data_IF_035740390408
#
_entry.id   IF_035740390408
#
_cell.length_a   1.000
_cell.length_b   1.000
_cell.length_c   1.000
_cell.angle_alpha   90.00
_cell.angle_beta   90.00
_cell.angle_gamma   90.00
#
_symmetry.space_group_name_H-M   'P 1'
#
loop_
_entity.id
_entity.type
_entity.pdbx_description
1 polymer ?
#
# COMPACT_ATOMS: atom_id res chain seq x y z
N UNK A 1 -37.39 31.94 31.98
CA UNK A 1 -37.79 32.29 30.79
C UNK A 1 -36.00 32.42 30.09
N UNK A 2 -35.25 32.06 28.62
CA UNK A 2 -34.24 32.71 28.27
C UNK A 2 -33.41 31.58 27.57
N UNK A 3 -33.71 30.58 27.40
CA UNK A 3 -33.08 29.59 27.08
C UNK A 3 -31.64 29.94 25.89
N UNK A 4 -30.81 29.87 26.15
CA UNK A 4 -29.48 30.31 25.22
C UNK A 4 -29.33 29.89 23.86
N UNK A 5 -30.05 30.32 23.10
CA UNK A 5 -29.82 29.89 21.58
C UNK A 5 -28.77 29.79 21.22
N UNK A 6 -27.86 28.33 21.54
CA UNK A 6 -26.60 28.34 20.29
C UNK A 6 -27.28 28.15 19.06
N UNK A 7 -27.29 29.46 18.25
CA UNK A 7 -27.86 28.44 16.80
C UNK A 7 -26.78 27.73 16.51
N UNK A 8 -27.44 26.58 16.22
CA UNK A 8 -27.28 25.05 15.78
C UNK A 8 -26.01 26.02 14.50
N UNK A 9 -25.27 25.84 14.75
CA UNK A 9 -24.06 25.80 13.36
C UNK A 9 -25.05 24.96 12.28
N UNK A 10 -24.69 25.35 10.87
CA UNK A 10 -25.33 24.50 9.73
C UNK A 10 -25.10 23.48 9.93
N UNK A 11 -25.84 22.27 10.23
CA UNK A 11 -25.30 20.92 10.11
C UNK A 11 -24.57 21.05 8.41
N UNK A 12 -22.84 21.52 8.74
CA UNK A 12 -22.23 20.76 7.42
C UNK A 12 -23.47 19.24 6.61
N UNK A 13 -23.87 20.00 5.87
CA UNK A 13 -24.42 18.68 5.05
C UNK A 13 -23.02 18.47 4.13
N UNK A 14 -22.38 17.64 4.65
CA UNK A 14 -21.08 17.06 3.61
C UNK A 14 -22.27 16.14 2.27
N UNK A 15 -21.96 17.00 0.93
CA UNK A 15 -22.51 16.74 0.01
C UNK A 15 -21.78 15.66 -0.18
N UNK A 16 -22.57 13.96 -0.17
CA UNK A 16 -21.98 13.34 -0.86
C UNK A 16 -21.58 13.33 -2.08
N UNK A 17 -20.26 14.12 -2.60
CA UNK A 17 -19.76 14.13 -3.87
C UNK A 17 -19.84 12.81 -4.58
N UNK A 18 -21.02 12.66 -5.59
CA UNK A 18 -21.21 11.59 -6.43
C UNK A 18 -19.49 11.35 -7.08
N UNK A 19 -19.40 9.65 -6.70
CA UNK A 19 -18.26 9.56 -7.47
C UNK A 19 -17.74 9.44 -8.48
N UNK A 20 -18.92 9.51 -9.31
CA UNK A 20 -19.41 9.54 -10.72
C UNK A 20 -19.44 11.19 -11.85
N UNK A 21 -19.54 12.14 -10.51
CA UNK A 21 -19.71 13.70 -10.90
C UNK A 21 -18.81 13.96 -11.86
N UNK A 22 -19.24 14.47 -13.06
CA UNK A 22 -18.87 14.77 -14.64
C UNK A 22 -17.87 13.30 -15.93
N UNK A 23 -19.17 12.06 -15.33
CA UNK A 23 -18.68 10.96 -16.30
C UNK A 23 -19.99 11.34 -17.15
N UNK A 24 -19.81 10.77 -18.29
CA UNK A 24 -20.80 10.45 -19.00
C UNK A 24 -20.98 8.78 -18.33
N UNK A 25 -22.94 8.72 -18.73
CA UNK A 25 -23.49 7.63 -17.88
C UNK A 25 -23.23 6.21 -18.56
N UNK A 26 -22.45 6.17 -20.15
CA UNK A 26 -22.56 5.22 -20.91
C UNK A 26 -20.69 4.91 -20.22
N UNK A 27 -19.94 5.87 -20.05
CA UNK A 27 -18.55 5.43 -19.40
C UNK A 27 -19.20 4.51 -17.83
N UNK A 28 -19.66 5.06 -16.86
CA UNK A 28 -20.18 4.97 -16.09
C UNK A 28 -20.45 3.04 -16.18
N UNK A 29 -21.07 3.05 -17.11
CA UNK A 29 -21.69 1.63 -17.33
C UNK A 29 -20.74 0.76 -17.67
N UNK A 30 -19.53 0.99 -18.50
CA UNK A 30 -18.29 0.47 -18.93
C UNK A 30 -17.75 -0.12 -18.36
N UNK A 31 -17.54 1.18 -16.61
CA UNK A 31 -16.39 0.73 -15.47
C UNK A 31 -17.13 -0.17 -14.35
N UNK A 32 -18.65 -0.28 -14.46
CA UNK A 32 -19.06 -1.08 -14.04
C UNK A 32 -19.03 -2.72 -14.25
N UNK A 33 -19.56 -2.75 -15.78
CA UNK A 33 -19.05 -4.10 -16.12
C UNK A 33 -17.63 -4.61 -16.27
N UNK A 34 -16.33 -3.38 -16.38
CA UNK A 34 -15.37 -4.37 -16.27
C UNK A 34 -14.90 -4.28 -15.24
N UNK A 35 -15.29 -3.89 -13.93
CA UNK A 35 -14.97 -3.98 -12.48
C UNK A 35 -15.68 -5.43 -11.99
N UNK A 36 -16.97 -5.89 -12.23
CA UNK A 36 -17.62 -6.71 -12.16
C UNK A 36 -16.55 -8.00 -13.05
N UNK A 37 -16.45 -8.25 -14.54
CA UNK A 37 -15.78 -9.01 -15.02
C UNK A 37 -14.30 -9.48 -14.40
N UNK A 38 -13.77 -8.33 -13.88
CA UNK A 38 -12.17 -7.95 -13.02
C UNK A 38 -13.03 -9.00 -11.44
N UNK A 39 -13.62 -8.86 -10.76
CA UNK A 39 -13.55 -9.80 -9.65
C UNK A 39 -14.00 -11.09 -9.78
N UNK A 40 -15.32 -11.73 -11.23
CA UNK A 40 -15.31 -13.06 -11.40
C UNK A 40 -14.02 -13.66 -11.83
N UNK A 41 -13.08 -12.80 -12.73
CA UNK A 41 -11.85 -13.52 -12.60
C UNK A 41 -10.77 -14.05 -11.60
N UNK A 42 -10.93 -12.86 -10.96
CA UNK A 42 -10.11 -12.54 -9.85
C UNK A 42 -10.65 -14.17 -8.28
N UNK A 43 -12.20 -14.51 -8.87
CA UNK A 43 -12.87 -15.34 -8.09
C UNK A 43 -12.33 -16.22 -8.65
N UNK A 44 -12.30 -16.70 -9.97
CA UNK A 44 -12.01 -17.81 -10.64
C UNK A 44 -10.26 -18.18 -10.03
N UNK A 45 -9.46 -17.62 -9.92
CA UNK A 45 -8.62 -17.83 -9.31
C UNK A 45 -8.07 -18.58 -8.08
N UNK A 46 -9.46 -18.56 -7.25
CA UNK A 46 -9.20 -18.45 -5.72
C UNK A 46 -9.91 -20.03 -5.33
N UNK A 47 -11.10 -20.38 -6.66
CA UNK A 47 -12.02 -21.19 -6.95
C UNK A 47 -10.33 -22.99 -7.07
N UNK A 48 -9.09 -22.04 -7.62
CA UNK A 48 -8.58 -23.72 -8.15
C UNK A 48 -7.61 -24.07 -6.51
N UNK A 49 -6.98 -25.32 -6.97
CA UNK A 49 -6.65 -26.08 -5.88
C UNK A 49 -6.03 -25.53 -4.53
N UNK A 50 -6.69 -25.32 -3.61
CA UNK A 50 -5.07 -24.53 -2.37
C UNK A 50 -4.50 -25.38 -2.20
N UNK A 51 -2.93 -24.84 -2.40
CA UNK A 51 -1.74 -25.69 -1.94
C UNK A 51 -2.10 -25.38 0.12
N UNK A 52 -2.10 -26.15 0.13
CA UNK A 52 -1.67 -26.84 1.89
C UNK A 52 -0.73 -26.03 2.11
N UNK A 53 -0.41 -25.19 2.46
CA UNK A 53 0.96 -24.18 3.15
C UNK A 53 0.90 -25.29 4.49
N UNK A 54 1.89 -26.31 4.34
CA UNK A 54 2.05 -26.89 6.19
C UNK A 54 2.86 -25.52 6.54
N UNK A 55 2.52 -25.25 7.68
CA UNK A 55 3.36 -24.16 8.67
C UNK A 55 4.48 -25.18 8.34
N UNK A 56 6.48 -24.77 8.51
CA UNK A 56 6.93 -25.30 8.69
C UNK A 56 6.58 -25.00 10.18
N UNK A 57 7.30 -25.50 11.09
CA UNK A 57 7.16 -25.41 12.60
C UNK A 57 8.75 -24.23 12.13
N UNK A 58 8.05 -23.35 12.73
CA UNK A 58 9.31 -22.19 12.78
C UNK A 58 9.07 -22.19 14.50
N UNK A 59 10.11 -22.51 15.13
CA UNK A 59 11.00 -22.74 16.28
C UNK A 59 10.40 -21.65 16.83
N UNK A 60 9.27 -21.20 17.68
CA UNK A 60 8.90 -19.60 18.65
C UNK A 60 10.64 -19.39 19.33
N UNK A 61 10.68 -18.08 18.25
CA UNK A 61 11.36 -17.18 18.88
C UNK A 61 10.81 -16.81 19.64
N UNK A 62 11.59 -16.66 20.86
CA UNK A 62 10.84 -15.94 22.48
C UNK A 62 10.54 -14.81 21.84
N UNK A 63 8.97 -14.17 21.66
CA UNK A 63 8.73 -12.80 21.72
C UNK A 63 9.16 -12.30 23.08
N UNK A 64 9.71 -11.46 22.60
CA UNK A 64 10.09 -10.29 23.61
C UNK A 64 9.21 -10.01 24.78
N UNK A 65 9.29 -10.52 25.81
CA UNK A 65 8.11 -10.32 26.72
C UNK A 65 7.70 -9.28 26.71
N UNK A 66 7.10 -7.91 25.96
CA UNK A 66 6.93 -6.98 26.69
C UNK A 66 6.04 -6.28 27.81
N UNK A 67 6.75 -5.69 28.72
CA UNK A 67 6.40 -5.49 30.08
C UNK A 67 4.80 -5.03 30.17
N UNK A 68 4.02 -6.63 30.60
CA UNK A 68 2.72 -6.57 31.12
C UNK A 68 2.98 -6.26 32.63
N UNK A 69 3.35 -5.05 32.57
CA UNK A 69 3.77 -4.29 33.67
C UNK A 69 2.55 -3.23 34.17
N UNK A 70 1.79 -2.87 35.28
CA UNK A 70 0.94 -1.77 35.54
C UNK A 70 1.50 -0.20 34.78
N UNK A 71 1.09 -0.02 33.93
CA UNK A 71 1.65 1.24 33.32
C UNK A 71 1.38 2.38 34.22
N UNK A 72 2.12 3.19 34.68
CA UNK A 72 1.82 4.25 35.53
C UNK A 72 1.62 5.47 34.58
N UNK A 73 -0.02 5.81 35.30
CA UNK A 73 -0.60 6.40 34.03
C UNK A 73 -0.06 8.10 34.57
N UNK A 74 0.81 8.29 35.68
CA UNK A 74 1.06 9.49 35.49
C UNK A 74 2.60 9.84 34.88
N UNK A 75 3.51 8.89 34.74
CA UNK A 75 4.70 8.46 33.91
C UNK A 75 4.58 8.79 32.29
N UNK A 76 2.92 8.22 31.80
CA UNK A 76 2.62 8.49 30.38
C UNK A 76 2.03 10.07 30.36
N UNK A 77 1.77 10.72 30.88
CA UNK A 77 1.54 11.85 31.11
C UNK A 77 2.71 13.36 31.72
N UNK A 78 3.39 12.71 31.98
CA UNK A 78 4.81 13.72 32.53
C UNK A 78 5.40 14.42 30.83
N UNK A 79 4.89 15.67 30.62
CA UNK A 79 5.19 16.17 29.60
C UNK A 79 6.97 16.59 30.00
N UNK A 80 7.63 15.50 30.51
CA UNK A 80 9.02 15.89 31.30
C UNK A 80 9.54 15.89 29.72
N UNK A 81 11.20 16.65 29.45
CA UNK A 81 11.70 16.65 28.22
C UNK A 81 11.78 14.96 27.87
N UNK A 82 10.69 15.18 26.58
CA UNK A 82 10.71 14.27 25.82
C UNK A 82 12.19 13.90 25.56
N UNK A 83 13.11 13.00 25.50
CA UNK A 83 14.12 12.62 25.20
C UNK A 83 14.24 12.89 23.52
N UNK A 84 15.19 13.54 22.59
CA UNK A 84 14.92 13.36 21.55
C UNK A 84 15.24 12.35 20.66
N UNK A 85 14.18 12.36 20.16
CA UNK A 85 13.27 11.13 19.28
C UNK A 85 15.06 10.70 18.48
N UNK A 86 15.14 9.33 18.84
CA UNK A 86 16.56 9.23 18.61
C UNK A 86 16.30 8.79 16.89
N UNK A 87 17.09 9.71 15.93
CA UNK A 87 16.88 9.23 14.57
C UNK A 87 17.58 8.06 14.54
N UNK A 88 16.76 7.15 13.48
CA UNK A 88 17.05 5.74 13.07
C UNK A 88 17.60 5.37 12.03
N UNK A 89 16.79 6.46 11.18
CA UNK A 89 16.91 6.79 9.53
C UNK A 89 18.00 6.41 8.85
N UNK A 90 19.09 6.47 9.48
CA UNK A 90 20.33 6.02 8.96
C UNK A 90 20.55 4.51 9.50
N UNK A 91 20.21 3.81 10.59
CA UNK A 91 20.70 2.75 10.89
C UNK A 91 20.67 1.01 10.13
N UNK A 92 21.41 0.27 9.48
CA UNK A 92 21.47 -0.55 8.60
C UNK A 92 21.13 -0.50 7.23
N UNK A 93 21.65 1.31 6.79
CA UNK A 93 21.12 2.18 5.48
C UNK A 93 22.87 1.57 4.80
N UNK A 94 22.79 0.27 3.95
CA UNK A 94 24.34 0.37 2.93
C UNK A 94 23.71 1.28 1.49
N UNK A 95 24.74 2.15 1.38
CA UNK A 95 24.88 2.91 0.34
C UNK A 95 25.79 2.69 -0.80
N UNK A 96 25.40 2.79 -1.93
CA UNK A 96 25.85 2.12 -2.92
C UNK A 96 26.15 3.63 -4.26
N UNK A 97 27.43 3.64 -4.42
CA UNK A 97 27.90 4.53 -4.92
C UNK A 97 27.49 4.73 -6.50
N UNK A 98 27.32 3.18 -6.76
CA UNK A 98 27.40 3.14 -8.26
C UNK A 98 26.35 1.67 -8.92
N UNK A 99 25.66 1.44 -9.47
CA UNK A 99 24.69 0.31 -9.59
C UNK A 99 25.52 -0.72 -9.51
N UNK A 100 26.76 -0.78 -10.46
CA UNK A 100 27.24 -2.26 -10.80
C UNK A 100 27.40 -2.59 -9.28
N UNK A 101 27.41 -2.05 -8.59
CA UNK A 101 27.80 -2.68 -7.20
C UNK A 101 26.29 -3.73 -6.74
N UNK A 102 25.42 -3.23 -7.06
CA UNK A 102 24.24 -4.01 -6.81
C UNK A 102 23.90 -5.44 -7.68
N UNK A 103 23.86 -6.39 -6.74
CA UNK A 103 23.38 -7.56 -7.55
C UNK A 103 22.45 -7.42 -8.99
N UNK A 104 22.72 -7.69 -10.23
CA UNK A 104 21.60 -8.25 -10.98
C UNK A 104 20.84 -8.90 -10.74
N UNK A 105 19.63 -9.01 -9.95
CA UNK A 105 18.30 -10.07 -9.83
C UNK A 105 18.37 -10.98 -11.02
N UNK A 106 18.37 -10.66 -12.20
CA UNK A 106 18.17 -10.75 -13.93
C UNK A 106 19.18 -11.81 -14.36
N UNK A 107 20.51 -11.65 -13.52
CA UNK A 107 21.92 -11.86 -14.63
C UNK A 107 21.54 -13.71 -14.61
N UNK A 108 20.73 -14.31 -13.76
CA UNK A 108 20.73 -15.70 -14.08
C UNK A 108 19.68 -15.94 -14.60
N UNK A 109 18.52 -14.93 -15.31
CA UNK A 109 17.08 -15.31 -15.39
C UNK A 109 17.20 -15.94 -16.99
N UNK A 110 16.19 -16.68 -16.79
CA UNK A 110 15.85 -17.62 -18.43
C UNK A 110 15.07 -16.64 -19.20
N UNK A 111 15.62 -15.98 -20.44
CA UNK A 111 14.66 -15.64 -21.33
C UNK A 111 14.03 -16.12 -22.11
N UNK A 112 12.57 -16.19 -21.87
CA UNK A 112 11.62 -16.74 -22.31
C UNK A 112 10.50 -16.17 -23.43
N UNK A 113 10.42 -17.03 -24.63
CA UNK A 113 9.97 -16.30 -25.58
C UNK A 113 10.86 -15.96 -26.77
N UNK A 114 10.40 -15.40 -28.12
CA UNK A 114 10.93 -14.94 -29.20
C UNK A 114 11.81 -13.52 -29.06
N UNK A 115 12.93 -13.50 -29.57
CA UNK A 115 13.53 -11.72 -29.05
C UNK A 115 12.85 -11.28 -30.39
N UNK A 116 12.38 -9.67 -30.10
CA UNK A 116 11.66 -9.24 -31.34
C UNK A 116 12.66 -8.10 -32.52
N UNK A 117 12.20 -8.23 -33.56
CA UNK A 117 13.01 -7.67 -35.24
C UNK A 117 13.37 -6.31 -34.38
N UNK A 118 14.65 -6.23 -34.77
CA UNK A 118 14.79 -4.58 -34.74
C UNK A 118 14.58 -4.12 -35.70
N UNK A 119 13.92 -2.86 -35.60
CA UNK A 119 13.38 -2.43 -36.81
C UNK A 119 14.52 -0.98 -37.14
N UNK A 120 15.02 -0.29 -38.03
CA UNK A 120 15.97 0.50 -38.38
C UNK A 120 14.93 1.02 -39.17
N UNK A 121 14.54 2.70 -38.47
CA UNK A 121 13.89 3.65 -38.74
C UNK A 121 14.89 4.72 -40.41
N UNK A 122 14.77 4.50 -41.25
CA UNK A 122 15.39 5.17 -42.41
C UNK A 122 14.68 6.25 -41.99
N UNK A 123 15.43 7.47 -41.27
CA UNK A 123 15.33 8.67 -41.74
C UNK A 123 14.70 9.66 -42.53
N UNK A 124 13.95 9.45 -43.70
CA UNK A 124 13.40 10.38 -44.99
C UNK A 124 13.18 11.75 -44.55
N UNK A 125 14.58 12.27 -44.27
CA UNK A 125 14.69 13.70 -43.43
C UNK A 125 14.06 14.64 -45.36
N UNK A 126 12.78 15.21 -44.87
CA UNK A 126 12.16 16.53 -45.43
C UNK A 126 12.53 17.92 -44.74
#
# INVERSE_FOLDING_TARGET
MGWWKRKAAPEDQEEEEDPNAGLLEADVKHLAVTRKDAVEAAGALLDGPTVIVHPEEAAPTPTPEYDVGDVDVAALLDDGPVEPSIDHSELNVVVHEDLDELADPLADAPVVGDLPDEIEFENDGE
#
